data_IF_561841410024
#
_entry.id   IF_561841410024
#
_cell.length_a   1.000
_cell.length_b   1.000
_cell.length_c   1.000
_cell.angle_alpha   90.00
_cell.angle_beta   90.00
_cell.angle_gamma   90.00
#
_symmetry.space_group_name_H-M   'P 1'
#
loop_
_entity.id
_entity.type
_entity.pdbx_description
1 polymer ?
#
# COMPACT_ATOMS: atom_id res chain seq x y z
N UNK A 1 -18.41 -26.80 -33.60
CA UNK A 1 -19.72 -26.31 -33.02
C UNK A 1 -20.19 -27.49 -32.63
N UNK A 2 -20.60 -28.06 -31.41
CA UNK A 2 -21.25 -27.19 -30.39
C UNK A 2 -20.55 -27.22 -28.81
N UNK A 3 -20.72 -26.00 -28.29
CA UNK A 3 -19.92 -26.58 -26.89
C UNK A 3 -20.74 -27.12 -26.10
N UNK A 4 -20.17 -28.71 -25.72
CA UNK A 4 -20.79 -29.57 -24.61
C UNK A 4 -21.19 -28.45 -23.30
N UNK A 5 -21.59 -27.53 -22.47
CA UNK A 5 -21.77 -26.73 -21.53
C UNK A 5 -21.67 -27.28 -20.26
N UNK A 6 -20.50 -27.54 -19.71
CA UNK A 6 -20.10 -27.49 -18.43
C UNK A 6 -20.58 -27.21 -17.39
N UNK A 7 -21.78 -27.83 -17.13
CA UNK A 7 -22.62 -27.31 -16.18
C UNK A 7 -21.87 -27.78 -14.74
N UNK A 8 -21.76 -26.27 -13.95
CA UNK A 8 -21.12 -26.08 -12.93
C UNK A 8 -21.02 -26.88 -11.29
N UNK A 9 -21.92 -27.81 -11.34
CA UNK A 9 -22.60 -28.84 -10.57
C UNK A 9 -21.93 -30.14 -11.16
N UNK A 10 -21.25 -30.79 -10.37
CA UNK A 10 -21.14 -32.62 -10.79
C UNK A 10 -22.23 -32.96 -10.58
N UNK A 11 -22.83 -33.96 -11.26
CA UNK A 11 -23.93 -35.18 -11.45
C UNK A 11 -24.16 -35.51 -9.78
N UNK A 12 -22.55 -35.72 -9.30
CA UNK A 12 -23.05 -36.63 -7.74
C UNK A 12 -23.79 -35.71 -6.97
N UNK A 13 -23.67 -33.73 -6.65
CA UNK A 13 -24.24 -33.63 -5.90
C UNK A 13 -25.73 -33.54 -6.48
N UNK A 14 -26.16 -33.19 -7.30
CA UNK A 14 -27.67 -33.24 -7.95
C UNK A 14 -28.34 -34.72 -7.59
N UNK A 15 -27.41 -35.90 -7.72
CA UNK A 15 -27.95 -37.26 -6.88
C UNK A 15 -27.98 -37.45 -5.43
N UNK A 16 -27.19 -36.20 -4.99
CA UNK A 16 -27.39 -35.74 -3.35
C UNK A 16 -28.45 -35.38 -3.28
N UNK A 17 -28.76 -34.25 -3.83
CA UNK A 17 -29.88 -32.99 -3.56
C UNK A 17 -31.00 -33.94 -4.16
N UNK A 18 -31.21 -35.28 -4.87
CA UNK A 18 -32.50 -35.85 -5.65
C UNK A 18 -32.78 -36.50 -4.31
N UNK A 19 -31.97 -37.50 -3.63
CA UNK A 19 -31.76 -38.58 -2.43
C UNK A 19 -32.19 -37.13 -0.89
N UNK A 20 -31.81 -35.95 -0.98
CA UNK A 20 -31.89 -35.18 0.29
C UNK A 20 -33.56 -34.54 -0.52
N UNK A 21 -33.85 -34.61 -1.45
CA UNK A 21 -35.58 -34.24 -1.69
C UNK A 21 -36.51 -34.83 -1.41
N UNK A 22 -36.10 -36.48 -1.93
CA UNK A 22 -37.20 -37.46 -1.32
C UNK A 22 -37.16 -38.11 0.05
N UNK A 23 -36.06 -37.80 0.83
CA UNK A 23 -35.58 -37.61 1.82
C UNK A 23 -36.51 -36.43 2.71
N UNK A 24 -37.15 -35.32 2.31
CA UNK A 24 -37.23 -34.51 2.27
C UNK A 24 -39.09 -34.07 2.68
N UNK A 25 -39.66 -34.95 1.12
CA UNK A 25 -40.72 -34.90 1.23
C UNK A 25 -41.51 -35.89 2.14
N UNK A 26 -40.84 -37.02 2.72
CA UNK A 26 -41.28 -38.33 3.54
C UNK A 26 -41.33 -37.65 4.90
N UNK A 27 -42.22 -36.54 5.77
CA UNK A 27 -42.25 -36.90 6.84
C UNK A 27 -41.02 -36.53 7.99
N UNK A 28 -40.68 -35.37 7.94
CA UNK A 28 -40.06 -35.18 9.78
C UNK A 28 -39.45 -33.53 9.27
N UNK A 29 -40.31 -32.63 10.27
CA UNK A 29 -39.96 -31.09 10.64
C UNK A 29 -38.59 -31.44 11.42
N UNK A 30 -37.50 -30.53 11.11
CA UNK A 30 -36.87 -29.39 12.20
C UNK A 30 -35.49 -29.87 12.49
N UNK A 31 -34.68 -30.74 12.20
CA UNK A 31 -33.13 -30.93 12.08
C UNK A 31 -32.27 -30.44 10.98
N UNK A 32 -33.09 -30.31 9.74
CA UNK A 32 -32.10 -29.40 8.43
C UNK A 32 -32.52 -28.28 8.71
N UNK A 33 -33.74 -27.97 8.46
CA UNK A 33 -33.99 -26.65 8.48
C UNK A 33 -32.85 -25.75 9.60
N UNK A 34 -33.00 -25.81 10.76
CA UNK A 34 -32.04 -25.85 11.94
C UNK A 34 -30.39 -25.38 11.80
N UNK A 35 -29.75 -26.65 10.71
CA UNK A 35 -28.31 -26.72 10.04
C UNK A 35 -28.55 -26.05 9.31
N UNK A 36 -29.35 -25.53 8.72
CA UNK A 36 -28.98 -24.40 7.30
C UNK A 36 -29.31 -22.99 7.93
N UNK A 37 -30.66 -22.44 8.84
CA UNK A 37 -30.14 -21.20 9.86
C UNK A 37 -29.20 -20.97 10.60
N UNK A 38 -28.65 -22.06 11.24
CA UNK A 38 -27.19 -22.42 12.19
C UNK A 38 -26.60 -21.63 10.56
N UNK A 39 -25.86 -22.24 10.09
CA UNK A 39 -24.79 -22.00 8.87
C UNK A 39 -24.96 -20.47 8.23
N UNK A 40 -26.13 -20.52 8.22
CA UNK A 40 -26.31 -18.66 7.41
C UNK A 40 -25.95 -17.78 8.25
N UNK A 41 -26.09 -18.11 9.66
CA UNK A 41 -26.05 -17.61 10.69
C UNK A 41 -24.46 -16.89 10.83
N UNK A 42 -24.17 -18.16 10.79
CA UNK A 42 -22.47 -18.08 11.14
C UNK A 42 -21.85 -17.37 10.04
N UNK A 43 -22.21 -17.96 9.26
CA UNK A 43 -21.54 -17.12 7.12
C UNK A 43 -21.71 -15.69 7.81
N UNK A 44 -23.31 -15.01 7.82
CA UNK A 44 -23.24 -13.51 8.44
C UNK A 44 -22.55 -12.80 9.29
N UNK A 45 -22.28 -13.97 10.06
CA UNK A 45 -21.47 -13.26 11.61
C UNK A 45 -19.86 -13.36 11.19
N UNK A 46 -19.29 -14.27 10.61
CA UNK A 46 -18.08 -14.08 10.07
C UNK A 46 -17.92 -13.05 8.83
N UNK A 47 -18.88 -13.03 8.29
CA UNK A 47 -18.59 -11.50 6.94
C UNK A 47 -18.92 -10.76 7.75
N UNK A 48 -19.66 -9.93 9.15
CA UNK A 48 -19.92 -9.32 9.53
C UNK A 48 -18.24 -9.16 10.50
N UNK A 49 -17.85 -10.04 11.04
CA UNK A 49 -16.67 -9.76 11.55
C UNK A 49 -15.24 -9.41 10.71
N UNK A 50 -15.23 -10.01 9.93
CA UNK A 50 -14.20 -9.73 8.36
C UNK A 50 -14.41 -8.09 8.39
N UNK A 51 -15.88 -7.77 7.74
CA UNK A 51 -16.22 -6.34 7.14
C UNK A 51 -15.59 -5.02 8.50
N UNK A 52 -16.14 -5.15 10.00
CA UNK A 52 -15.45 -5.04 10.82
C UNK A 52 -14.17 -4.58 11.46
N UNK A 53 -13.47 -5.52 10.91
CA UNK A 53 -11.48 -5.94 11.37
C UNK A 53 -11.46 -4.89 10.02
N UNK A 54 -11.55 -4.84 8.92
CA UNK A 54 -11.00 -4.14 7.83
C UNK A 54 -11.85 -2.83 8.17
N UNK A 55 -12.71 -2.71 7.66
CA UNK A 55 -13.23 -1.10 7.26
C UNK A 55 -13.05 -0.32 8.82
N UNK A 56 -13.69 -0.70 10.37
CA UNK A 56 -13.59 0.16 10.94
C UNK A 56 -12.06 0.66 11.62
N UNK A 57 -10.99 0.00 11.37
CA UNK A 57 -9.57 0.61 11.56
C UNK A 57 -9.50 1.59 10.85
N UNK A 58 -9.10 1.53 9.39
CA UNK A 58 -9.32 2.45 8.05
C UNK A 58 -10.09 3.47 8.30
N UNK A 59 -11.71 3.32 8.90
CA UNK A 59 -12.44 4.59 8.81
C UNK A 59 -12.09 5.25 10.23
N UNK A 60 -11.76 4.56 10.70
CA UNK A 60 -10.99 5.37 12.66
C UNK A 60 -9.69 6.45 11.88
N UNK A 61 -8.38 5.73 11.38
CA UNK A 61 -7.56 6.43 10.74
C UNK A 61 -7.95 7.24 9.89
N UNK A 62 -8.57 7.15 8.89
CA UNK A 62 -9.53 7.91 7.95
C UNK A 62 -10.19 9.88 8.92
N UNK A 63 -11.07 9.47 9.89
CA UNK A 63 -11.15 10.55 10.69
C UNK A 63 -10.17 10.74 11.53
N UNK A 64 -9.64 10.06 12.04
CA UNK A 64 -8.61 11.12 13.22
C UNK A 64 -7.87 12.11 12.22
N UNK A 65 -6.98 11.05 11.06
CA UNK A 65 -5.97 12.04 10.40
C UNK A 65 -6.67 13.34 9.61
N UNK A 66 -7.89 13.47 9.26
CA UNK A 66 -8.46 14.57 8.55
C UNK A 66 -8.66 15.51 10.01
N UNK A 67 -9.82 15.09 11.16
CA UNK A 67 -10.43 15.80 11.76
C UNK A 67 -9.47 16.30 13.34
N UNK A 68 -8.47 15.23 13.48
CA UNK A 68 -7.46 15.17 14.67
C UNK A 68 -6.32 15.52 14.78
N UNK A 69 -5.89 14.58 13.46
CA UNK A 69 -4.19 15.06 13.64
C UNK A 69 -3.90 15.55 12.76
N UNK A 70 -4.64 16.16 11.62
CA UNK A 70 -3.87 16.96 10.77
C UNK A 70 -3.84 18.42 11.47
N UNK A 71 -5.04 18.80 11.78
CA UNK A 71 -4.90 19.92 12.82
C UNK A 71 -4.08 20.53 13.71
N UNK A 72 -3.52 19.38 14.34
CA UNK A 72 -2.92 19.59 15.77
C UNK A 72 -1.47 19.54 14.88
N UNK A 73 -1.11 18.67 14.31
CA UNK A 73 0.47 18.49 13.68
C UNK A 73 0.55 20.40 12.73
N UNK A 74 -0.26 20.81 12.11
CA UNK A 74 -0.10 21.93 11.18
C UNK A 74 0.32 22.48 12.71
N UNK A 75 -0.70 23.21 13.73
CA UNK A 75 -0.60 23.80 14.92
C UNK A 75 0.76 24.06 15.85
N UNK A 76 1.12 22.42 16.14
CA UNK A 76 2.29 22.37 16.62
C UNK A 76 3.68 22.22 15.93
N UNK A 77 3.60 21.96 14.67
CA UNK A 77 4.79 22.34 13.73
C UNK A 77 5.08 23.69 13.67
N UNK A 78 3.99 24.59 12.96
CA UNK A 78 4.12 25.99 12.40
C UNK A 78 4.46 26.71 13.48
N UNK A 79 4.12 26.44 14.82
CA UNK A 79 4.20 27.35 15.75
C UNK A 79 5.66 27.50 17.01
N UNK A 80 5.89 25.86 17.05
CA UNK A 80 6.88 25.34 17.69
C UNK A 80 8.06 24.95 17.32
N UNK A 81 8.26 24.93 15.92
CA UNK A 81 9.42 24.64 15.70
C UNK A 81 9.77 25.86 14.24
N UNK A 82 11.16 25.96 14.48
CA UNK A 82 11.19 27.14 13.20
C UNK A 82 11.78 26.13 11.32
N UNK A 83 12.00 24.85 12.12
CA UNK A 83 12.54 24.34 10.84
C UNK A 83 11.19 23.67 9.69
N UNK A 84 11.26 24.08 8.80
CA UNK A 84 10.70 23.73 7.42
C UNK A 84 10.31 22.08 6.86
N UNK A 85 11.71 21.85 7.29
CA UNK A 85 11.97 20.49 6.71
C UNK A 85 11.72 19.14 8.38
N UNK A 86 11.40 18.05 7.68
CA UNK A 86 11.24 16.75 8.98
C UNK A 86 12.71 16.29 9.05
N UNK A 87 13.37 16.09 7.54
CA UNK A 87 14.38 15.35 7.73
C UNK A 87 15.36 15.60 6.57
N UNK A 88 16.62 15.73 6.56
CA UNK A 88 18.00 16.45 5.93
C UNK A 88 17.79 15.83 4.49
N UNK A 89 16.78 15.19 4.11
CA UNK A 89 16.67 14.22 2.76
C UNK A 89 15.76 15.40 2.07
N UNK A 90 14.97 15.45 2.78
CA UNK A 90 13.58 16.40 2.21
C UNK A 90 14.25 17.99 1.89
N UNK A 91 15.49 18.30 3.16
CA UNK A 91 16.00 19.80 3.04
C UNK A 91 17.12 19.46 1.95
N UNK A 92 17.73 18.07 1.41
CA UNK A 92 18.27 18.44 0.55
C UNK A 92 17.65 18.29 -1.10
N UNK A 93 16.58 17.58 -1.28
CA UNK A 93 15.54 17.60 -2.48
C UNK A 93 14.92 18.99 -2.64
N UNK A 94 14.86 19.78 -1.88
CA UNK A 94 14.64 21.47 -1.46
C UNK A 94 15.75 22.13 -2.40
N UNK A 95 17.05 21.88 -1.92
CA UNK A 95 17.81 22.61 -2.66
C UNK A 95 18.56 21.83 -3.80
N UNK A 96 18.37 20.67 -4.11
CA UNK A 96 18.44 20.04 -5.71
C UNK A 96 17.50 20.87 -6.23
N UNK A 97 16.22 21.19 -6.00
CA UNK A 97 14.85 21.43 -7.10
C UNK A 97 15.15 23.14 -7.36
N UNK A 98 15.38 23.93 -5.94
CA UNK A 98 15.58 25.20 -6.10
C UNK A 98 17.67 25.47 -7.21
N UNK A 99 18.06 24.25 -6.72
CA UNK A 99 19.56 25.03 -7.92
C UNK A 99 19.19 24.92 -9.19
N UNK A 100 18.64 23.14 -9.86
CA UNK A 100 18.44 23.41 -11.10
C UNK A 100 16.93 24.33 -11.45
N UNK A 101 16.30 25.02 -10.64
CA UNK A 101 15.94 26.21 -10.68
C UNK A 101 16.66 27.53 -11.16
N UNK A 102 17.52 27.67 -10.61
CA UNK A 102 18.78 28.70 -10.56
C UNK A 102 19.50 28.26 -11.60
N UNK A 103 19.62 27.32 -12.23
CA UNK A 103 20.61 26.54 -13.44
C UNK A 103 19.45 27.15 -14.79
N UNK A 104 18.55 27.01 -14.68
CA UNK A 104 17.47 27.41 -15.68
C UNK A 104 17.29 28.78 -15.85
N UNK A 105 17.32 29.38 -14.59
CA UNK A 105 17.10 31.08 -15.20
C UNK A 105 18.01 31.38 -15.28
N UNK A 106 19.56 30.98 -14.77
CA UNK A 106 20.80 31.63 -15.08
C UNK A 106 20.41 31.00 -16.86
N UNK A 107 20.74 30.30 -17.39
CA UNK A 107 20.35 30.00 -18.73
C UNK A 107 19.66 30.04 -20.18
N UNK A 108 18.26 30.80 -19.25
CA UNK A 108 17.87 31.89 -19.95
C UNK A 108 18.23 33.10 -20.12
N UNK A 109 19.03 33.61 -19.23
CA UNK A 109 19.17 34.87 -19.12
C UNK A 109 20.54 35.19 -20.16
N UNK A 110 21.02 34.11 -20.21
CA UNK A 110 22.09 34.15 -21.36
C UNK A 110 21.96 33.84 -22.76
N UNK A 111 20.73 33.09 -23.10
CA UNK A 111 19.89 33.18 -24.47
C UNK A 111 19.32 34.30 -24.94
N UNK A 112 18.56 35.07 -24.08
CA UNK A 112 17.52 36.12 -23.90
C UNK A 112 18.18 37.28 -25.07
N UNK A 113 19.42 37.66 -24.91
CA UNK A 113 20.23 38.71 -25.80
C UNK A 113 19.98 37.83 -27.12
N UNK A 114 20.54 36.74 -27.40
CA UNK A 114 21.01 35.54 -28.38
C UNK A 114 19.64 36.02 -29.46
N UNK A 115 18.38 35.48 -28.57
CA UNK A 115 16.77 35.71 -28.77
C UNK A 115 16.35 37.28 -29.36
N UNK A 116 16.72 38.31 -29.46
CA UNK A 116 16.34 39.27 -29.33
C UNK A 116 17.50 39.95 -30.79
N UNK A 117 18.44 39.11 -31.19
CA UNK A 117 19.04 39.44 -32.17
C UNK A 117 20.22 40.94 -32.24
N UNK A 118 20.56 40.76 -30.91
CA UNK A 118 21.63 42.26 -30.25
C UNK A 118 22.84 41.61 -30.70
N UNK A 119 23.39 41.28 -31.95
CA UNK A 119 24.77 41.14 -32.19
C UNK A 119 26.14 41.81 -31.77
N UNK A 120 25.83 43.41 -31.10
CA UNK A 120 27.15 43.85 -30.96
C UNK A 120 27.44 44.08 -29.97
N UNK A 121 26.70 43.32 -28.74
CA UNK A 121 27.65 44.32 -27.07
C UNK A 121 28.26 43.39 -26.90
N UNK A 122 29.87 42.77 -26.05
CA UNK A 122 30.61 42.12 -25.77
C UNK A 122 29.60 42.20 -24.41
N UNK A 123 29.05 40.78 -24.19
CA UNK A 123 28.80 40.24 -22.90
C UNK A 123 30.00 39.88 -22.15
N UNK A 124 30.16 40.77 -21.76
CA UNK A 124 31.42 40.09 -20.27
C UNK A 124 31.09 39.22 -19.56
N UNK A 125 30.49 37.91 -19.79
CA UNK A 125 30.22 36.88 -18.87
C UNK A 125 31.41 37.04 -17.77
N UNK A 126 31.58 38.03 -17.02
CA UNK A 126 32.39 37.24 -15.74
C UNK A 126 32.14 36.34 -15.51
N UNK A 127 33.11 35.21 -15.03
CA UNK A 127 33.18 33.74 -14.80
C UNK A 127 32.37 33.54 -13.49
N UNK A 128 31.35 33.30 -13.22
CA UNK A 128 31.04 33.55 -12.15
C UNK A 128 29.68 31.99 -12.04
N UNK A 129 30.23 31.29 -10.79
CA UNK A 129 29.48 29.73 -10.51
C UNK A 129 28.10 29.92 -10.26
N UNK A 130 27.34 29.43 -11.02
CA UNK A 130 26.02 29.36 -10.55
C UNK A 130 25.51 29.82 -8.87
N UNK A 131 24.95 30.54 -8.37
CA UNK A 131 25.15 31.19 -7.02
C UNK A 131 24.10 32.82 -7.23
N UNK A 132 23.28 32.38 -6.78
CA UNK A 132 22.76 34.45 -6.46
C UNK A 132 23.52 35.43 -6.06
N UNK A 133 25.11 35.32 -6.21
CA UNK A 133 25.85 36.28 -6.14
C UNK A 133 26.17 36.74 -6.90
N UNK A 134 25.42 36.33 -8.67
CA UNK A 134 26.32 36.18 -9.75
C UNK A 134 25.02 36.75 -10.36
N UNK A 135 24.13 37.48 -10.47
CA UNK A 135 22.62 37.70 -11.08
C UNK A 135 23.45 38.75 -11.55
N UNK A 136 23.58 39.60 -12.80
CA UNK A 136 24.14 40.54 -13.52
C UNK A 136 23.38 42.01 -12.45
N UNK A 137 23.89 43.10 -12.07
CA UNK A 137 23.10 43.87 -11.20
C UNK A 137 22.43 44.76 -12.76
N UNK A 138 21.20 44.51 -12.86
CA UNK A 138 20.55 44.52 -13.98
C UNK A 138 19.56 43.70 -14.91
N UNK A 139 19.47 42.82 -14.18
CA UNK A 139 18.91 41.27 -14.47
C UNK A 139 17.45 41.51 -14.32
N UNK A 140 16.71 42.79 -14.28
CA UNK A 140 15.53 42.61 -13.80
C UNK A 140 14.65 42.47 -12.56
N UNK A 141 14.17 43.00 -11.56
CA UNK A 141 13.36 43.11 -10.48
C UNK A 141 12.70 42.10 -10.60
N UNK A 142 12.20 41.29 -11.76
CA UNK A 142 11.63 39.95 -12.18
C UNK A 142 11.79 39.15 -11.99
N UNK A 143 12.90 38.83 -12.10
CA UNK A 143 14.23 37.64 -11.96
C UNK A 143 14.13 37.23 -10.42
N UNK A 144 14.41 38.33 -9.99
CA UNK A 144 14.36 38.47 -8.13
C UNK A 144 13.00 38.12 -7.85
N UNK A 145 11.71 38.77 -8.19
CA UNK A 145 10.43 38.12 -7.65
C UNK A 145 10.43 36.30 -7.96
N UNK A 146 10.59 36.15 -8.87
CA UNK A 146 10.63 35.21 -9.66
C UNK A 146 11.10 34.16 -8.62
N UNK A 147 12.50 34.37 -8.51
CA UNK A 147 13.08 33.15 -7.32
C UNK A 147 12.74 33.24 -5.97
N UNK A 148 12.36 34.72 -5.48
CA UNK A 148 11.39 34.62 -3.88
C UNK A 148 9.66 33.51 -4.17
N UNK A 149 9.47 34.22 -5.02
CA UNK A 149 8.36 32.94 -5.47
C UNK A 149 8.22 31.30 -5.28
N UNK A 150 9.49 31.31 -6.07
CA UNK A 150 9.63 29.72 -6.39
C UNK A 150 10.29 29.08 -5.03
N UNK A 151 11.04 30.00 -4.33
CA UNK A 151 11.71 30.00 -2.83
C UNK A 151 10.81 29.64 -1.48
N UNK A 152 9.46 30.08 -1.54
CA UNK A 152 8.04 30.53 -1.12
C UNK A 152 7.53 29.29 -1.27
N UNK A 153 7.27 29.34 -2.80
CA UNK A 153 6.20 28.19 -2.95
C UNK A 153 7.03 26.54 -2.31
N UNK A 154 8.53 26.08 -2.82
CA UNK A 154 9.31 25.16 -2.61
C UNK A 154 8.94 25.11 -0.50
N UNK A 155 9.55 26.45 0.63
CA UNK A 155 9.08 26.13 1.69
C UNK A 155 7.92 25.67 2.29
N UNK A 156 6.88 26.24 1.59
CA UNK A 156 5.41 25.41 1.48
C UNK A 156 4.99 24.32 1.56
N UNK A 157 5.79 24.03 0.14
CA UNK A 157 5.53 22.62 -0.25
C UNK A 157 6.40 21.35 0.77
N UNK A 158 7.41 21.82 0.86
CA UNK A 158 8.19 20.81 1.86
C UNK A 158 7.57 21.26 3.34
N UNK A 159 7.40 21.72 4.04
CA UNK A 159 6.51 21.82 4.86
C UNK A 159 5.20 21.41 5.01
N UNK A 160 4.34 21.36 3.97
CA UNK A 160 3.12 20.65 4.40
C UNK A 160 3.74 19.22 3.97
N UNK A 161 4.53 18.94 3.30
CA UNK A 161 4.89 17.21 3.27
C UNK A 161 5.70 16.94 4.49
N UNK A 162 6.50 17.97 5.42
CA UNK A 162 6.68 17.30 6.57
C UNK A 162 5.71 17.00 7.80
N UNK A 163 4.36 18.08 7.68
CA UNK A 163 3.28 17.78 8.12
C UNK A 163 2.42 16.99 8.24
N UNK A 164 2.29 16.43 6.65
CA UNK A 164 1.53 15.11 6.22
C UNK A 164 2.38 13.93 6.47
N UNK A 165 3.75 13.76 6.42
CA UNK A 165 4.56 12.63 6.99
C UNK A 165 4.05 12.36 8.58
N UNK A 166 4.16 13.50 9.84
CA UNK A 166 4.19 13.02 10.62
C UNK A 166 2.22 12.57 10.93
N UNK A 167 1.55 13.54 10.58
CA UNK A 167 -0.26 13.13 10.84
C UNK A 167 -0.39 12.19 9.58
N UNK A 168 0.22 11.08 9.19
CA UNK A 168 0.26 9.68 8.43
C UNK A 168 0.71 9.17 9.65
N UNK A 169 1.66 9.05 10.23
CA UNK A 169 2.29 8.55 11.18
C UNK A 169 1.29 7.98 12.39
N UNK A 170 1.13 9.33 12.88
CA UNK A 170 -0.05 9.53 13.85
C UNK A 170 -1.37 8.61 13.62
N UNK A 171 -1.88 8.95 12.53
CA UNK A 171 -3.41 8.74 11.66
C UNK A 171 -2.92 6.63 11.91
N UNK A 172 -1.61 6.19 11.01
CA UNK A 172 -1.60 5.06 11.25
C UNK A 172 -1.66 4.21 12.88
N UNK A 173 -0.69 5.02 13.75
CA UNK A 173 -0.61 4.42 14.91
C UNK A 173 -2.39 4.02 15.49
N UNK A 174 -2.67 5.13 15.29
CA UNK A 174 -4.04 5.59 15.51
C UNK A 174 -5.35 3.75 15.01
N UNK A 175 -4.89 3.89 13.94
CA UNK A 175 -5.44 3.13 12.71
C UNK A 175 -5.21 1.72 13.57
N UNK A 176 -3.69 1.10 13.98
CA UNK A 176 -3.20 -0.37 14.25
C UNK A 176 -3.59 -0.52 15.41
N UNK A 177 -4.27 0.66 16.69
CA UNK A 177 -4.38 1.12 17.93
C UNK A 177 -5.78 0.49 17.99
N UNK A 178 -6.87 0.65 17.00
CA UNK A 178 -8.06 0.79 16.59
C UNK A 178 -7.79 -0.89 16.52
N UNK A 179 -6.83 -1.22 15.52
CA UNK A 179 -7.01 -2.77 15.31
C UNK A 179 -6.92 -3.87 16.19
N UNK A 180 -5.97 -3.24 17.06
CA UNK A 180 -5.61 -4.11 18.25
C UNK A 180 -6.72 -4.14 19.52
N UNK A 181 -7.64 -3.06 19.33
CA UNK A 181 -8.60 -2.54 20.37
C UNK A 181 -9.75 -3.77 19.89
N UNK A 182 -9.93 -4.00 18.48
CA UNK A 182 -11.13 -4.97 17.95
C UNK A 182 -10.44 -6.42 17.85
N UNK A 183 -9.54 -6.65 17.96
CA UNK A 183 -8.65 -8.13 18.23
C UNK A 183 -8.60 -8.64 19.60
N UNK A 184 -8.75 -8.01 20.43
CA UNK A 184 -9.26 -7.92 22.12
C UNK A 184 -10.63 -8.07 22.61
N UNK A 185 -11.64 -7.31 22.35
CA UNK A 185 -12.59 -7.05 22.40
C UNK A 185 -13.86 -8.06 21.33
N UNK A 186 -13.40 -8.22 20.22
CA UNK A 186 -13.64 -9.41 19.28
C UNK A 186 -13.70 -10.65 19.02
N UNK A 187 -12.64 -11.01 20.63
CA UNK A 187 -11.78 -12.46 20.03
C UNK A 187 -13.01 -13.35 20.27
N UNK A 188 -14.08 -13.70 20.23
CA UNK A 188 -15.21 -14.71 20.30
C UNK A 188 -15.66 -14.65 18.71
N UNK A 189 -16.20 -13.35 18.38
CA UNK A 189 -16.04 -13.71 16.75
C UNK A 189 -14.96 -13.68 16.06
N UNK A 190 -13.73 -13.67 16.02
CA UNK A 190 -12.15 -13.92 15.60
C UNK A 190 -12.39 -15.36 15.56
N UNK A 191 -12.26 -16.18 16.74
CA UNK A 191 -12.50 -17.56 16.98
C UNK A 191 -13.41 -17.85 16.52
N UNK A 192 -14.91 -17.74 15.92
CA UNK A 192 -15.52 -18.37 15.19
C UNK A 192 -15.12 -18.23 13.51
N UNK A 193 -15.15 -16.80 13.14
CA UNK A 193 -14.18 -16.45 11.92
C UNK A 193 -13.33 -17.31 11.34
N UNK A 194 -12.40 -17.68 12.28
CA UNK A 194 -11.36 -18.55 11.62
C UNK A 194 -11.77 -20.02 11.68
N UNK A 195 -12.34 -20.41 12.74
CA UNK A 195 -13.10 -21.65 12.78
C UNK A 195 -13.65 -21.99 11.45
N UNK A 196 -14.60 -20.96 10.90
CA UNK A 196 -15.22 -20.95 10.13
C UNK A 196 -14.75 -20.87 8.61
N UNK A 197 -13.72 -20.33 8.29
CA UNK A 197 -12.41 -20.33 7.22
C UNK A 197 -11.56 -21.69 7.37
N UNK A 198 -11.75 -22.31 8.43
CA UNK A 198 -10.52 -23.49 8.17
C UNK A 198 -11.38 -24.38 7.94
N UNK A 199 -12.64 -24.39 8.21
CA UNK A 199 -13.12 -25.25 7.77
C UNK A 199 -13.91 -25.36 6.35
N UNK A 200 -14.20 -24.10 5.62
CA UNK A 200 -14.38 -23.59 4.52
C UNK A 200 -13.25 -24.12 3.69
N UNK A 201 -11.79 -23.98 4.39
CA UNK A 201 -10.45 -24.36 3.76
C UNK A 201 -10.45 -25.59 3.28
N UNK A 202 -10.46 -26.42 4.39
CA UNK A 202 -10.63 -27.78 4.68
C UNK A 202 -11.24 -28.60 4.39
N UNK A 203 -12.67 -28.33 4.12
CA UNK A 203 -13.85 -28.78 3.09
C UNK A 203 -13.51 -29.49 1.58
N UNK A 204 -12.82 -28.67 1.37
CA UNK A 204 -11.87 -28.68 -0.24
C UNK A 204 -11.32 -29.46 -0.78
N UNK A 205 -11.15 -30.32 -1.42
CA UNK A 205 -10.66 -30.92 -2.06
C UNK A 205 -8.73 -31.23 -2.15
N UNK A 206 -8.50 -31.77 -1.80
CA UNK A 206 -7.31 -31.51 -2.17
C UNK A 206 -5.93 -31.29 -2.84
N UNK A 207 -6.81 -31.54 -4.52
CA UNK A 207 -6.02 -30.35 -5.85
C UNK A 207 -6.77 -28.96 -5.15
N UNK A 208 -8.23 -28.48 -4.78
CA UNK A 208 -8.11 -27.12 -4.89
C UNK A 208 -7.84 -26.25 -4.04
N UNK A 209 -7.18 -27.20 -2.26
CA UNK A 209 -6.30 -26.60 -1.39
C UNK A 209 -5.04 -26.54 -2.05
N UNK A 210 -4.10 -27.28 -2.27
CA UNK A 210 -2.95 -27.20 -3.29
C UNK A 210 -2.73 -26.05 -4.64
N UNK A 211 -3.88 -25.71 -4.83
CA UNK A 211 -4.40 -25.39 -6.47
C UNK A 211 -4.37 -23.45 -5.14
N UNK A 212 -5.21 -23.21 -4.42
CA UNK A 212 -5.46 -22.10 -3.91
C UNK A 212 -4.16 -21.71 -2.99
N UNK A 213 -3.25 -22.81 -2.37
CA UNK A 213 -2.11 -22.28 -1.83
C UNK A 213 -1.36 -22.12 -2.69
N UNK A 214 -1.02 -22.22 -3.85
CA UNK A 214 -0.02 -22.03 -4.95
C UNK A 214 -0.58 -20.97 -5.27
N UNK A 215 -1.88 -20.71 -5.94
CA UNK A 215 -2.21 -18.68 -6.41
C UNK A 215 -2.23 -18.07 -5.21
N UNK A 216 -2.00 -18.55 -3.91
CA UNK A 216 -2.08 -17.23 -3.01
C UNK A 216 -0.38 -17.01 -2.78
N UNK A 217 0.23 -17.99 -2.39
CA UNK A 217 1.79 -17.75 -2.62
C UNK A 217 2.13 -17.13 -3.49
N UNK A 218 2.36 -17.52 -4.97
CA UNK A 218 2.75 -16.79 -6.27
C UNK A 218 1.85 -15.24 -6.64
N UNK A 219 0.54 -15.05 -5.77
CA UNK A 219 0.25 -13.48 -5.64
C UNK A 219 0.59 -13.09 -4.65
N UNK A 220 1.02 -13.38 -3.57
CA UNK A 220 1.48 -12.09 -2.15
C UNK A 220 2.97 -11.97 -2.41
N UNK A 221 3.55 -12.83 -2.69
CA UNK A 221 5.29 -12.66 -3.33
C UNK A 221 5.37 -12.40 -4.25
N UNK A 222 4.97 -12.34 -5.46
CA UNK A 222 5.01 -11.35 -6.65
C UNK A 222 6.53 -10.88 -7.05
N UNK A 223 7.59 -11.56 -7.12
CA UNK A 223 8.59 -11.69 -7.47
C UNK A 223 8.84 -11.22 -9.19
N UNK A 224 7.89 -11.54 -10.03
CA UNK A 224 8.07 -11.19 -11.01
C UNK A 224 7.83 -9.42 -11.65
N UNK A 225 7.95 -8.99 -10.85
CA UNK A 225 7.84 -7.37 -10.71
C UNK A 225 8.63 -6.54 -9.96
N UNK A 226 10.07 -6.64 -10.28
CA UNK A 226 11.06 -5.99 -9.32
C UNK A 226 10.09 -4.25 -9.18
N UNK A 227 9.48 -3.83 -10.31
CA UNK A 227 9.20 -2.23 -10.44
C UNK A 227 7.75 -2.46 -9.02
N UNK A 228 7.22 -3.59 -9.08
CA UNK A 228 5.75 -3.16 -8.43
C UNK A 228 5.80 -3.05 -7.17
N UNK A 229 7.03 -3.83 -6.40
CA UNK A 229 8.00 -3.94 -5.06
C UNK A 229 8.61 -2.29 -4.99
N UNK A 230 9.07 -1.44 -6.49
CA UNK A 230 9.67 -0.39 -6.14
C UNK A 230 8.57 0.44 -6.03
N UNK A 231 7.40 1.00 -6.12
CA UNK A 231 6.75 1.22 -6.33
C UNK A 231 5.82 1.37 -4.92
N UNK A 232 5.39 0.10 -4.40
CA UNK A 232 5.56 -0.37 -2.77
C UNK A 232 6.41 0.74 -2.16
N UNK A 233 7.44 0.20 -2.11
CA UNK A 233 8.92 1.12 -1.23
C UNK A 233 8.34 2.49 -1.27
N UNK A 234 8.45 2.58 -2.69
CA UNK A 234 8.66 4.32 -2.79
C UNK A 234 7.44 5.24 -2.06
N UNK A 235 5.90 4.41 -2.41
CA UNK A 235 4.78 4.91 -1.60
C UNK A 235 4.84 5.03 -0.13
N UNK A 236 5.21 3.88 0.65
CA UNK A 236 5.74 3.60 2.08
C UNK A 236 6.50 4.87 2.52
N UNK A 237 7.78 5.06 1.76
CA UNK A 237 8.41 5.75 2.18
C UNK A 237 8.14 7.68 2.06
N UNK A 238 7.41 7.82 1.31
CA UNK A 238 6.87 8.76 0.88
C UNK A 238 5.38 8.86 1.83
N UNK A 239 4.60 8.38 1.94
CA UNK A 239 3.72 8.20 3.26
C UNK A 239 4.35 8.81 4.23
N UNK A 240 5.76 8.29 4.86
CA UNK A 240 6.22 8.72 6.12
C UNK A 240 7.33 9.48 6.46
N UNK A 241 7.60 10.28 5.00
CA UNK A 241 8.60 11.23 4.77
C UNK A 241 9.46 10.62 4.79
N UNK A 242 9.69 9.13 4.75
CA UNK A 242 11.14 8.56 4.71
C UNK A 242 11.95 9.02 3.76
N UNK A 243 13.34 9.08 4.06
CA UNK A 243 14.45 9.44 2.28
C UNK A 243 14.23 8.16 1.21
N UNK A 244 14.03 8.84 -0.07
CA UNK A 244 13.88 7.63 -0.80
C UNK A 244 14.90 7.73 -1.56
N UNK A 245 16.01 6.83 -0.81
CA UNK A 245 17.34 6.49 -1.22
C UNK A 245 17.18 5.33 -2.05
N UNK A 246 17.52 5.64 -3.38
CA UNK A 246 17.75 4.83 -4.54
C UNK A 246 17.76 3.10 -3.94
N UNK A 247 19.77 3.53 -3.75
CA UNK A 247 19.97 2.38 -3.49
C UNK A 247 19.35 1.43 -1.78
N UNK A 248 18.62 2.07 -0.97
CA UNK A 248 17.98 1.61 0.07
C UNK A 248 16.71 0.37 -0.41
N UNK A 249 15.83 1.38 -1.47
CA UNK A 249 15.00 0.81 -2.29
C UNK A 249 15.13 -0.47 -3.37
N UNK A 250 16.27 0.07 -3.93
CA UNK A 250 17.23 -1.37 -4.67
C UNK A 250 17.17 -2.50 -3.72
N UNK A 251 17.69 -2.08 -2.47
CA UNK A 251 18.28 -3.17 -1.74
C UNK A 251 16.73 -3.54 -1.08
N UNK A 252 15.83 -3.25 -0.88
CA UNK A 252 14.98 -3.81 -0.26
C UNK A 252 14.40 -4.39 -1.55
N UNK A 253 13.93 -4.05 -2.19
CA UNK A 253 13.46 -5.20 -3.75
C UNK A 253 14.18 -6.15 -4.27
N UNK A 254 15.33 -6.26 -3.48
CA UNK A 254 16.10 -7.33 -4.22
C UNK A 254 16.16 -8.40 -2.47
N UNK A 255 15.57 -8.00 -1.28
CA UNK A 255 16.12 -8.68 -0.51
C UNK A 255 14.96 -9.43 0.31
N UNK A 256 13.40 -8.36 0.25
CA UNK A 256 12.44 -8.48 0.93
C UNK A 256 11.11 -9.42 0.23
N UNK A 257 11.35 -9.14 -1.33
CA UNK A 257 10.34 -10.45 -2.10
C UNK A 257 11.18 -11.78 -1.20
N UNK A 258 12.38 -11.95 -1.59
CA UNK A 258 13.52 -13.21 -1.16
C UNK A 258 12.94 -13.65 -0.11
N UNK A 259 12.79 -12.78 1.12
CA UNK A 259 12.89 -13.29 2.04
C UNK A 259 11.47 -13.65 2.57
N UNK A 260 10.29 -12.79 2.11
CA UNK A 260 8.26 -13.22 2.25
C UNK A 260 8.29 -14.82 1.36
N UNK A 261 9.27 -14.57 0.31
CA UNK A 261 8.86 -16.24 -0.25
C UNK A 261 9.01 -17.19 0.34
N UNK A 262 10.52 -17.10 1.33
CA UNK A 262 11.23 -18.39 1.82
C UNK A 262 10.32 -18.18 2.85
N UNK A 263 9.84 -17.18 3.66
CA UNK A 263 9.02 -17.14 4.65
C UNK A 263 7.68 -18.01 4.78
N UNK A 264 7.30 -17.50 3.33
CA UNK A 264 5.48 -17.97 3.20
C UNK A 264 5.53 -19.58 2.58
N UNK A 265 6.54 -19.94 2.11
CA UNK A 265 7.07 -21.47 1.65
C UNK A 265 7.09 -22.48 2.44
N UNK A 266 7.51 -21.95 4.03
CA UNK A 266 8.02 -22.34 4.93
C UNK A 266 7.25 -22.76 6.07
N UNK A 267 6.54 -21.55 6.26
CA UNK A 267 4.72 -21.51 6.63
C UNK A 267 3.84 -22.62 6.22
N UNK A 268 3.37 -22.49 5.07
CA UNK A 268 3.12 -23.63 4.62
C UNK A 268 3.16 -24.75 4.55
N UNK A 269 4.61 -25.13 4.56
CA UNK A 269 4.85 -26.83 4.61
C UNK A 269 5.15 -27.07 6.14
N UNK A 270 5.51 -26.18 6.78
CA UNK A 270 5.76 -26.20 8.24
C UNK A 270 3.79 -26.70 8.40
N UNK A 271 3.13 -25.97 7.94
CA UNK A 271 1.59 -25.67 8.69
C UNK A 271 0.97 -27.13 8.03
N UNK A 272 0.84 -27.47 6.57
CA UNK A 272 0.61 -28.53 5.88
C UNK A 272 1.34 -29.47 6.36
N UNK A 273 1.99 -30.03 6.77
CA UNK A 273 2.95 -31.15 6.85
C UNK A 273 2.27 -31.53 8.02
N UNK A 274 1.76 -30.76 9.15
CA UNK A 274 0.95 -31.18 10.19
C UNK A 274 -0.56 -31.49 10.06
N UNK A 275 -1.10 -30.77 9.44
CA UNK A 275 -2.80 -30.94 9.66
C UNK A 275 -2.88 -31.61 7.45
N UNK A 276 -2.57 -31.89 7.14
CA UNK A 276 -2.76 -32.62 5.69
C UNK A 276 -1.45 -33.36 4.95
N UNK A 277 -0.81 -34.30 5.24
CA UNK A 277 -0.03 -35.00 4.55
C UNK A 277 -0.14 -35.25 2.99
N UNK A 278 -1.66 -35.66 2.73
CA UNK A 278 -1.99 -35.81 1.33
C UNK A 278 -1.87 -34.67 -0.07
N UNK A 279 -2.08 -33.26 0.80
CA UNK A 279 -2.39 -32.45 0.36
C UNK A 279 -1.20 -31.61 0.25
N UNK A 280 -0.19 -32.41 1.03
CA UNK A 280 1.73 -31.68 0.72
C UNK A 280 2.45 -32.72 -0.42
N UNK A 281 1.50 -33.98 -0.43
CA UNK A 281 2.12 -34.35 -1.78
C UNK A 281 2.12 -34.09 -3.36
N UNK A 282 0.20 -33.97 -3.43
CA UNK A 282 -0.35 -33.07 -4.11
C UNK A 282 0.17 -31.49 -4.45
N UNK A 283 0.53 -31.18 -3.52
CA UNK A 283 1.16 -29.44 -3.88
C UNK A 283 2.77 -29.91 -4.36
N UNK A 284 3.42 -30.90 -3.70
CA UNK A 284 4.77 -31.52 -4.48
C UNK A 284 4.70 -31.47 -6.27
N UNK A 285 3.91 -32.49 -6.63
CA UNK A 285 3.51 -33.00 -7.38
C UNK A 285 2.95 -31.85 -8.80
N UNK A 286 2.29 -30.94 -7.94
CA UNK A 286 2.08 -29.53 -8.77
C UNK A 286 3.01 -28.91 -8.80
N UNK A 287 4.26 -28.83 -8.31
CA UNK A 287 5.53 -27.61 -8.46
C UNK A 287 6.50 -27.93 -8.75
N UNK A 288 6.84 -29.38 -8.96
CA UNK A 288 7.34 -30.20 -10.06
C UNK A 288 6.85 -30.13 -11.51
#
# INVERSE_FOLDING_TARGET
MELERIGLIPRSMIRIMDRFYQQLSGSTGDPLVKQFRFSKYLLLTTLKSLWILILVPLFINFLSKNYLFRPLTEYFWNQKQAEIFLNFELQERAFEEIRDFEEKMYFESLVQPLALGEENQSIEVHSVMPGYASLPQGSSLIAEQNFEQKMTELAKHYNQQSIEAITNLLADLMGLATLGFLFVNMKMSIVNTTAFLFESFFSLNDSKKSFLMLLFTDLLVGFHSPRGWEVIFQFIFAHFGLPENENVIFLLVGTFPVLLDVLFKYWIFRHLNRHSPATVATYQSMVE
#
